data_IF_970633599793
#
_entry.id   IF_970633599793
#
_cell.length_a   1.000
_cell.length_b   1.000
_cell.length_c   1.000
_cell.angle_alpha   90.00
_cell.angle_beta   90.00
_cell.angle_gamma   90.00
#
_symmetry.space_group_name_H-M   'P 1'
#
loop_
_entity.id
_entity.type
_entity.pdbx_description
1 polymer ?
#
# COMPACT_ATOMS: atom_id res chain seq x y z
N UNK A 1 12.20 -90.65 12.98
CA UNK A 1 13.41 -89.86 13.15
C UNK A 1 13.68 -88.60 12.70
N UNK A 2 13.27 -87.89 12.69
CA UNK A 2 13.51 -86.05 12.26
C UNK A 2 13.01 -85.86 10.65
N UNK A 3 12.56 -85.01 9.64
CA UNK A 3 13.18 -84.12 8.62
C UNK A 3 13.33 -84.44 7.54
N UNK A 4 12.87 -84.14 6.43
CA UNK A 4 12.95 -82.68 5.96
C UNK A 4 11.98 -82.60 5.11
N UNK A 5 11.31 -81.76 4.85
CA UNK A 5 9.98 -81.08 3.98
C UNK A 5 11.36 -80.42 2.47
N UNK A 6 10.83 -80.73 1.41
CA UNK A 6 10.42 -79.64 0.08
C UNK A 6 9.30 -80.23 -0.33
N UNK A 7 8.08 -78.54 -0.17
CA UNK A 7 7.20 -78.56 -1.24
C UNK A 7 7.36 -76.99 -1.41
N UNK A 8 7.72 -76.49 -2.61
CA UNK A 8 7.50 -75.35 -2.69
C UNK A 8 6.04 -74.58 -2.79
N UNK A 9 5.83 -73.37 -1.89
CA UNK A 9 4.73 -72.83 -2.24
C UNK A 9 4.86 -71.52 -2.44
N UNK A 10 3.82 -71.09 -3.79
CA UNK A 10 3.79 -70.53 -4.74
C UNK A 10 3.24 -68.97 -3.66
N UNK A 11 3.94 -67.97 -3.65
CA UNK A 11 4.25 -66.60 -3.32
C UNK A 11 3.48 -65.60 -4.02
N UNK A 12 2.07 -65.59 -3.85
CA UNK A 12 1.49 -64.35 -4.64
C UNK A 12 1.84 -62.93 -3.75
N UNK A 13 2.81 -62.11 -3.98
CA UNK A 13 3.09 -60.98 -3.35
C UNK A 13 1.38 -59.72 -4.20
N UNK A 14 0.95 -59.41 -3.04
CA UNK A 14 -0.21 -58.02 -3.12
C UNK A 14 0.90 -56.62 -2.99
N UNK A 15 1.67 -56.69 -4.32
CA UNK A 15 2.06 -55.52 -3.96
C UNK A 15 1.02 -53.75 -4.22
N UNK A 16 0.60 -53.64 -2.89
CA UNK A 16 -0.46 -52.26 -2.74
C UNK A 16 0.66 -51.27 -3.24
N UNK A 17 -0.25 -51.08 -4.44
CA UNK A 17 1.25 -49.47 -5.26
C UNK A 17 0.15 -48.38 -4.65
N UNK A 18 0.36 -47.74 -3.69
CA UNK A 18 -0.02 -46.55 -3.14
C UNK A 18 0.72 -45.36 -4.78
N UNK A 19 -0.30 -44.93 -5.06
CA UNK A 19 -0.27 -43.55 -6.28
C UNK A 19 -0.74 -42.59 -5.12
N UNK A 20 0.74 -42.16 -4.94
CA UNK A 20 0.48 -40.95 -4.08
C UNK A 20 0.46 -39.55 -5.38
N UNK A 21 -1.12 -39.34 -5.68
CA UNK A 21 -1.61 -38.74 -6.35
C UNK A 21 -0.96 -37.02 -5.76
N UNK A 22 0.38 -36.79 -6.03
CA UNK A 22 0.68 -35.29 -6.47
C UNK A 22 -0.26 -34.23 -6.93
N UNK A 23 -0.80 -33.81 -5.81
CA UNK A 23 -1.55 -32.53 -5.99
C UNK A 23 -0.79 -31.89 -6.91
N UNK A 24 -1.35 -31.27 -7.95
CA UNK A 24 0.01 -29.94 -8.27
C UNK A 24 -0.51 -28.98 -7.12
N UNK A 25 0.59 -29.12 -6.45
CA UNK A 25 0.00 -27.39 -5.48
C UNK A 25 0.22 -26.09 -6.48
N UNK A 26 -0.81 -25.63 -6.80
CA UNK A 26 -1.43 -24.57 -7.80
C UNK A 26 -0.53 -23.67 -6.88
N UNK A 27 1.35 -22.69 -7.17
CA UNK A 27 1.41 -22.08 -6.32
C UNK A 27 0.55 -20.81 -6.99
N UNK A 28 -0.37 -20.74 -5.78
CA UNK A 28 -1.01 -19.10 -5.81
C UNK A 28 0.17 -18.11 -6.04
N UNK A 29 -0.08 -17.39 -6.82
CA UNK A 29 0.91 -16.21 -6.97
C UNK A 29 1.07 -15.28 -5.26
N UNK A 30 2.22 -14.44 -5.34
CA UNK A 30 2.31 -13.91 -4.15
C UNK A 30 1.51 -12.80 -4.43
N UNK A 31 1.43 -12.38 -3.14
CA UNK A 31 0.02 -11.33 -2.94
C UNK A 31 0.25 -10.18 -4.08
N UNK A 32 1.40 -9.48 -4.20
CA UNK A 32 0.77 -8.36 -5.44
C UNK A 32 1.43 -8.67 -6.46
N UNK A 33 1.69 -9.77 -7.08
CA UNK A 33 1.55 -9.95 -8.56
C UNK A 33 0.31 -10.35 -9.14
N UNK A 34 -0.69 -9.68 -8.62
CA UNK A 34 -2.18 -9.67 -9.29
C UNK A 34 -2.89 -8.58 -8.89
N UNK A 35 -3.60 -7.73 -9.41
CA UNK A 35 -3.95 -6.15 -9.54
C UNK A 35 -5.93 -6.74 -9.06
N UNK A 36 -6.03 -7.81 -9.26
CA UNK A 36 -7.42 -8.50 -9.03
C UNK A 36 -7.83 -8.42 -7.49
N UNK A 37 -8.98 -7.61 -6.74
CA UNK A 37 -9.70 -7.81 -6.16
C UNK A 37 -9.54 -8.33 -5.03
N UNK A 38 -9.23 -9.00 -4.11
CA UNK A 38 -8.94 -9.77 -2.90
C UNK A 38 -10.77 -9.23 -2.26
N UNK A 39 -11.50 -10.98 -2.06
CA UNK A 39 -12.81 -10.65 -1.10
C UNK A 39 -12.42 -11.56 0.07
N UNK A 40 -12.15 -10.37 1.26
CA UNK A 40 -12.07 -10.52 2.72
C UNK A 40 -13.33 -10.49 3.48
N UNK A 41 -13.55 -11.43 4.36
CA UNK A 41 -14.76 -11.18 5.29
C UNK A 41 -13.91 -10.64 6.94
N UNK A 42 -13.88 -9.70 7.66
CA UNK A 42 -13.79 -9.49 9.09
C UNK A 42 -14.61 -9.25 10.11
N UNK A 43 -14.45 -9.42 10.99
CA UNK A 43 -15.42 -9.27 11.88
C UNK A 43 -14.49 -9.12 13.66
N UNK A 44 -14.99 -8.23 14.05
CA UNK A 44 -14.04 -7.51 15.06
C UNK A 44 -15.04 -6.52 16.20
N UNK A 45 -14.70 -5.91 17.19
CA UNK A 45 -14.96 -5.20 17.72
C UNK A 45 -14.06 -3.86 17.63
N UNK A 46 -14.57 -2.69 17.02
CA UNK A 46 -13.54 -1.63 16.48
C UNK A 46 -13.46 -0.36 17.97
N UNK A 47 -14.58 -0.80 18.91
CA UNK A 47 -13.74 -0.36 20.51
C UNK A 47 -12.98 -1.31 21.23
N UNK A 48 -12.91 -2.18 20.85
CA UNK A 48 -11.69 -3.47 21.98
C UNK A 48 -10.53 -2.93 21.54
N UNK A 49 -10.46 -3.38 19.40
CA UNK A 49 -9.25 -3.40 19.34
C UNK A 49 -8.41 -2.17 19.45
N UNK A 50 -9.45 -1.30 19.52
CA UNK A 50 -8.44 0.56 19.71
C UNK A 50 -8.41 0.46 21.38
N UNK A 51 -8.52 -0.35 22.15
CA UNK A 51 -8.70 -0.17 23.44
C UNK A 51 -7.22 -0.91 24.10
N UNK A 52 -7.55 -2.64 23.59
CA UNK A 52 -6.91 -3.51 23.79
C UNK A 52 -5.11 -3.93 23.00
N UNK A 53 -5.08 -2.78 21.79
CA UNK A 53 -3.77 -2.84 21.05
C UNK A 53 -3.30 -1.57 20.93
N UNK A 54 -2.75 -1.46 20.73
CA UNK A 54 -1.56 -0.22 21.03
C UNK A 54 -0.38 -0.20 19.59
N UNK A 55 0.97 0.06 19.46
CA UNK A 55 1.64 0.05 18.71
C UNK A 55 2.79 -1.12 18.88
N UNK A 56 2.73 -1.89 20.04
CA UNK A 56 3.36 -2.97 20.31
C UNK A 56 2.55 -4.66 20.65
N UNK A 57 0.88 -4.33 21.20
CA UNK A 57 0.06 -5.11 21.48
C UNK A 57 -0.86 -5.93 20.27
N UNK A 58 -0.87 -7.00 20.22
CA UNK A 58 -2.26 -7.68 19.12
C UNK A 58 -3.26 -8.28 19.69
N UNK A 59 -3.70 -8.37 19.10
CA UNK A 59 -5.21 -9.39 19.38
C UNK A 59 -5.48 -10.54 18.35
N UNK A 60 -5.42 -11.55 19.09
CA UNK A 60 -5.84 -12.80 18.14
C UNK A 60 -7.24 -12.76 17.62
N UNK A 61 -7.60 -12.87 16.01
CA UNK A 61 -8.36 -12.53 15.58
C UNK A 61 -8.42 -13.46 14.25
N UNK A 62 -9.81 -13.48 13.52
CA UNK A 62 -10.15 -15.05 12.59
C UNK A 62 -10.20 -14.02 11.24
N UNK A 63 -9.71 -13.89 9.84
CA UNK A 63 -10.33 -13.67 8.56
C UNK A 63 -10.75 -14.88 8.13
N UNK A 64 -11.44 -14.49 6.96
CA UNK A 64 -11.69 -15.49 5.85
C UNK A 64 -11.82 -14.56 4.78
N UNK A 65 -10.93 -15.45 3.84
CA UNK A 65 -10.01 -15.29 2.15
C UNK A 65 -11.09 -16.15 1.96
N UNK A 66 -11.62 -15.31 0.36
CA UNK A 66 -12.21 -16.02 -0.52
C UNK A 66 -11.84 -16.61 -1.44
N UNK A 67 -11.59 -17.80 -1.84
CA UNK A 67 -11.15 -19.00 -2.95
C UNK A 67 -11.81 -18.89 -3.97
N UNK A 68 -11.31 -19.04 -5.09
CA UNK A 68 -11.29 -18.95 -6.57
C UNK A 68 -12.80 -19.58 -6.64
N UNK A 69 -13.48 -20.56 -6.02
CA UNK A 69 -14.24 -21.93 -5.79
C UNK A 69 -15.78 -20.73 -5.35
N UNK A 70 -15.59 -19.40 -4.53
CA UNK A 70 -16.51 -18.78 -3.62
C UNK A 70 -16.40 -19.44 -2.17
N UNK A 71 -15.85 -20.41 -1.83
CA UNK A 71 -15.35 -20.75 -0.81
C UNK A 71 -14.61 -19.50 0.48
N UNK A 72 -15.14 -19.81 1.84
CA UNK A 72 -14.66 -18.54 3.02
C UNK A 72 -13.54 -19.73 3.76
N UNK A 73 -11.89 -19.32 3.61
CA UNK A 73 -11.42 -19.84 4.09
C UNK A 73 -10.72 -19.27 5.46
N UNK A 74 -10.84 -19.87 6.52
CA UNK A 74 -10.53 -19.36 7.58
C UNK A 74 -8.49 -19.25 7.66
N UNK A 75 -8.11 -17.96 8.22
CA UNK A 75 -6.70 -17.56 8.25
C UNK A 75 -6.84 -16.90 9.88
N UNK A 76 -6.18 -17.53 10.85
CA UNK A 76 -6.29 -16.94 11.95
C UNK A 76 -4.81 -16.01 11.80
N UNK A 77 -5.26 -14.90 12.73
CA UNK A 77 -4.64 -13.28 12.65
C UNK A 77 -4.30 -13.03 13.60
N UNK A 78 -3.04 -12.10 14.00
CA UNK A 78 -3.25 -11.69 14.71
C UNK A 78 -2.93 -9.75 14.52
N UNK A 79 -3.89 -8.90 15.02
CA UNK A 79 -4.69 -7.90 14.35
C UNK A 79 -3.86 -6.30 15.76
N UNK A 80 -3.51 -5.55 15.43
CA UNK A 80 -3.27 -3.82 15.52
C UNK A 80 -3.40 -3.01 15.32
N UNK A 81 -4.34 -2.08 16.37
CA UNK A 81 -4.04 -0.17 15.56
C UNK A 81 -2.73 0.02 15.09
N UNK A 82 -2.60 0.77 14.53
CA UNK A 82 -1.28 1.55 14.24
C UNK A 82 -1.65 3.10 14.06
N UNK A 83 -0.48 3.97 13.65
CA UNK A 83 -0.55 5.37 13.53
C UNK A 83 -1.06 6.32 14.53
N UNK A 84 -1.42 7.50 14.21
CA UNK A 84 -1.44 8.49 15.36
C UNK A 84 -2.76 9.51 14.51
N UNK A 85 -2.60 9.99 13.55
CA UNK A 85 -4.36 10.66 13.05
C UNK A 85 -5.32 10.28 13.10
N UNK A 86 -5.05 9.53 11.97
CA UNK A 86 -6.14 8.45 11.71
C UNK A 86 -6.96 6.97 12.77
N UNK A 87 -6.23 7.03 14.02
CA UNK A 87 -6.48 6.36 14.75
C UNK A 87 -7.48 7.26 15.80
N UNK A 88 -6.72 8.86 15.78
CA UNK A 88 -7.69 9.52 16.70
C UNK A 88 -8.65 10.09 16.46
N UNK A 89 -8.88 10.04 15.26
CA UNK A 89 -10.31 10.30 14.22
C UNK A 89 -10.63 10.09 13.37
N UNK A 90 -10.37 8.76 12.51
CA UNK A 90 -11.00 7.75 12.09
C UNK A 90 -12.21 6.88 12.90
N UNK A 91 -13.66 6.52 11.95
CA UNK A 91 -14.13 6.01 12.43
C UNK A 91 -13.57 4.23 12.76
N UNK A 92 -13.09 3.84 11.81
CA UNK A 92 -12.22 2.56 11.52
C UNK A 92 -10.32 3.04 11.86
N UNK A 93 -10.35 2.34 12.62
CA UNK A 93 -8.54 2.68 12.51
C UNK A 93 -7.65 1.89 11.40
N UNK A 94 -6.52 2.45 11.20
CA UNK A 94 -5.98 1.76 10.01
C UNK A 94 -5.06 0.57 11.05
N UNK A 95 -4.99 -0.52 10.57
CA UNK A 95 -4.67 -1.62 11.03
C UNK A 95 -3.51 -2.26 10.79
N UNK A 96 -2.26 -2.60 11.22
CA UNK A 96 -1.70 -3.90 10.83
C UNK A 96 -2.23 -5.45 11.11
N UNK A 97 -2.09 -6.09 10.27
CA UNK A 97 -2.26 -7.58 10.49
C UNK A 97 -0.73 -8.44 10.13
N UNK A 98 -1.11 -9.18 11.53
CA UNK A 98 0.36 -10.30 11.12
C UNK A 98 0.10 -11.94 10.77
N UNK A 99 0.06 -12.45 10.00
CA UNK A 99 -0.17 -13.32 9.64
C UNK A 99 1.14 -14.69 10.45
N UNK A 100 0.80 -15.59 11.07
CA UNK A 100 1.84 -16.51 11.28
C UNK A 100 2.12 -17.96 10.47
N UNK A 101 3.39 -18.26 10.68
CA UNK A 101 3.91 -18.73 9.40
C UNK A 101 3.18 -19.87 9.09
N UNK A 102 3.14 -20.76 9.97
CA UNK A 102 1.54 -21.61 9.63
C UNK A 102 0.42 -21.54 9.39
N UNK A 103 0.27 -20.40 9.42
CA UNK A 103 -1.30 -19.66 9.02
C UNK A 103 -1.33 -19.08 7.54
N UNK A 104 0.18 -19.13 7.15
CA UNK A 104 0.16 -18.10 5.20
C UNK A 104 0.97 -19.05 4.41
N UNK A 105 1.49 -20.45 5.06
CA UNK A 105 2.39 -21.22 4.17
C UNK A 105 0.90 -21.96 3.14
N UNK A 106 1.13 -21.87 1.96
CA UNK A 106 0.31 -22.44 0.82
C UNK A 106 -0.72 -21.67 0.73
N UNK A 107 -1.09 -20.04 0.86
CA UNK A 107 -1.64 -19.33 0.89
C UNK A 107 -1.35 -18.11 -0.15
N UNK A 108 -2.12 -17.13 -0.50
CA UNK A 108 -1.64 -16.02 -1.22
C UNK A 108 -0.98 -15.07 -0.11
N UNK A 109 -0.94 -15.27 1.20
CA UNK A 109 -0.19 -14.80 2.36
C UNK A 109 1.55 -15.04 2.38
N UNK A 110 1.90 -16.12 2.05
CA UNK A 110 3.10 -17.24 2.21
C UNK A 110 4.16 -16.23 2.72
N UNK A 111 4.27 -15.23 1.35
CA UNK A 111 5.81 -13.99 1.80
C UNK A 111 5.68 -13.27 3.20
N UNK A 112 4.09 -12.88 2.75
CA UNK A 112 3.47 -11.49 3.53
C UNK A 112 3.35 -11.83 4.88
N UNK A 113 4.73 -11.97 5.93
CA UNK A 113 4.16 -12.01 7.32
C UNK A 113 3.29 -10.74 7.85
N UNK A 114 3.67 -9.81 8.17
CA UNK A 114 2.56 -8.80 8.28
C UNK A 114 2.76 -7.41 6.88
N UNK A 115 0.85 -7.15 7.27
CA UNK A 115 0.53 -6.31 6.30
C UNK A 115 -0.28 -5.24 6.81
N UNK A 116 0.01 -3.89 6.70
CA UNK A 116 -1.50 -2.54 6.52
C UNK A 116 -2.19 -3.08 6.04
N UNK A 117 -3.08 -2.74 6.67
CA UNK A 117 -4.42 -2.73 6.20
C UNK A 117 -5.50 -1.35 6.35
N UNK A 118 -5.56 -0.66 5.50
CA UNK A 118 -6.25 0.50 4.87
C UNK A 118 -7.79 0.19 5.23
N UNK A 119 -8.48 0.84 5.77
CA UNK A 119 -9.70 0.89 5.91
C UNK A 119 -10.53 2.13 5.73
N UNK A 120 -11.51 2.55 5.32
CA UNK A 120 -12.16 3.70 5.31
C UNK A 120 -12.07 5.01 6.19
N UNK A 121 -11.67 6.32 6.31
CA UNK A 121 -11.48 6.68 7.81
C UNK A 121 -13.10 7.13 8.23
N UNK A 122 -14.35 6.70 7.60
CA UNK A 122 -15.52 6.84 8.16
C UNK A 122 -16.78 6.05 7.43
N UNK A 123 -17.82 6.33 8.16
CA UNK A 123 -18.99 5.39 7.38
C UNK A 123 -19.88 6.38 6.51
N UNK A 124 -19.62 7.27 6.17
CA UNK A 124 -19.64 7.90 5.16
C UNK A 124 -20.17 6.77 3.78
N UNK A 125 -21.28 7.97 3.03
CA UNK A 125 -21.37 6.55 1.58
C UNK A 125 -20.50 7.25 0.67
N UNK A 126 -19.59 8.15 0.68
CA UNK A 126 -18.26 8.35 0.09
C UNK A 126 -17.12 8.05 0.27
N UNK A 127 -17.27 7.08 1.01
CA UNK A 127 -15.73 6.61 1.87
C UNK A 127 -15.08 5.86 1.07
N UNK A 128 -15.88 5.03 0.47
CA UNK A 128 -14.81 4.53 -0.77
C UNK A 128 -14.02 5.37 -1.69
N UNK A 129 -14.64 6.63 -2.21
CA UNK A 129 -14.05 7.15 -3.07
C UNK A 129 -13.10 7.69 -2.39
N UNK A 130 -12.66 8.23 -1.45
CA UNK A 130 -11.56 8.60 -0.95
C UNK A 130 -10.31 7.40 -0.60
N UNK A 131 -11.04 5.85 -0.19
CA UNK A 131 -9.94 5.09 -0.14
C UNK A 131 -9.70 4.83 -1.80
N UNK A 132 -10.77 5.00 -2.71
CA UNK A 132 -9.85 5.00 -4.53
C UNK A 132 -8.73 5.37 -4.55
N UNK A 133 -8.92 7.02 -4.01
CA UNK A 133 -8.05 7.85 -4.64
C UNK A 133 -6.95 7.84 -3.91
N UNK A 134 -6.65 7.47 -2.68
CA UNK A 134 -6.15 6.94 -1.69
C UNK A 134 -5.24 5.95 -2.21
N UNK A 135 -5.39 5.19 -3.05
CA UNK A 135 -4.81 3.43 -3.62
C UNK A 135 -4.23 4.22 -5.28
N UNK A 136 -4.93 5.02 -5.79
CA UNK A 136 -4.57 5.66 -6.75
C UNK A 136 -2.99 6.46 -6.79
N UNK A 137 -3.00 6.99 -6.02
CA UNK A 137 -1.61 7.75 -5.57
C UNK A 137 -0.54 6.66 -5.23
N UNK A 138 -0.24 5.52 -5.08
CA UNK A 138 0.14 4.28 -4.93
C UNK A 138 0.24 4.06 -6.31
N UNK A 139 -0.93 3.88 -6.83
CA UNK A 139 -0.53 2.86 -8.51
C UNK A 139 0.15 4.17 -9.54
N UNK A 140 -0.04 5.66 -9.26
CA UNK A 140 0.66 6.58 -10.04
C UNK A 140 2.13 6.20 -9.35
N UNK A 141 2.73 5.78 -8.15
CA UNK A 141 3.64 6.63 -7.87
C UNK A 141 4.54 4.83 -8.29
N UNK A 142 4.16 3.61 -8.27
CA UNK A 142 4.69 3.08 -9.06
C UNK A 142 4.69 2.87 -10.82
N UNK A 143 4.17 4.03 -11.10
CA UNK A 143 4.59 4.43 -12.93
C UNK A 143 5.76 5.09 -13.33
N UNK A 144 6.54 5.68 -11.85
CA UNK A 144 7.54 6.16 -12.07
C UNK A 144 8.68 6.46 -11.16
N UNK A 145 8.33 5.45 -10.08
CA UNK A 145 9.32 4.92 -9.02
C UNK A 145 9.31 3.70 -9.11
N UNK A 146 10.74 2.71 -8.89
CA UNK A 146 10.96 1.67 -8.60
C UNK A 146 10.50 0.99 -6.96
N UNK A 147 10.83 2.18 -6.51
CA UNK A 147 11.28 1.84 -4.85
C UNK A 147 9.81 2.68 -4.25
N UNK A 148 8.80 1.95 -4.67
CA UNK A 148 7.34 1.82 -4.00
C UNK A 148 7.41 0.92 -2.85
N UNK A 149 5.78 0.86 -2.19
CA UNK A 149 5.43 -0.10 -1.44
C UNK A 149 4.42 -0.85 -2.13
N UNK A 150 4.44 -2.20 -2.68
CA UNK A 150 3.09 -2.62 -3.15
C UNK A 150 2.05 -2.30 -2.70
N UNK A 151 0.69 -2.99 -3.34
CA UNK A 151 -0.42 -2.40 -2.88
C UNK A 151 -1.53 -3.22 -3.81
N UNK A 152 -2.45 -3.87 -3.12
CA UNK A 152 -3.67 -4.84 -3.47
C UNK A 152 -4.79 -4.23 -2.99
N UNK A 153 -6.01 -4.06 -3.76
CA UNK A 153 -7.39 -3.58 -3.37
C UNK A 153 -7.93 -4.81 -2.73
N UNK A 154 -8.46 -5.16 -1.57
CA UNK A 154 -9.37 -5.65 -0.81
C UNK A 154 -11.13 -5.08 -0.72
N UNK A 155 -12.00 -6.31 -1.27
CA UNK A 155 -13.29 -6.05 -0.89
C UNK A 155 -13.29 -6.58 0.61
N UNK A 156 -13.82 -5.61 1.47
CA UNK A 156 -14.15 -6.38 2.89
C UNK A 156 -15.23 -6.32 3.41
N UNK A 157 -16.13 -7.94 3.60
CA UNK A 157 -17.56 -7.68 4.42
C UNK A 157 -17.32 -7.76 5.57
N UNK A 158 -17.63 -6.58 6.19
CA UNK A 158 -17.46 -6.51 7.40
C UNK A 158 -18.33 -6.70 8.96
N UNK A 159 -18.36 -7.48 9.89
CA UNK A 159 -19.45 -7.20 11.04
C UNK A 159 -18.43 -6.69 11.83
N UNK A 160 -18.96 -5.37 12.64
CA UNK A 160 -19.06 -4.99 13.74
C UNK A 160 -19.47 -5.44 14.75
N UNK A 161 -18.47 -5.74 15.62
CA UNK A 161 -19.45 -6.71 17.14
C UNK A 161 -19.64 -5.37 17.86
N UNK A 162 -19.43 -4.29 17.75
CA UNK A 162 -19.98 -2.71 18.64
C UNK A 162 -21.63 -2.81 17.98
N UNK A 163 -22.16 -3.46 17.04
CA UNK A 163 -23.45 -2.94 17.05
C UNK A 163 -23.93 -4.48 16.86
N UNK A 164 -25.56 -4.00 18.02
CA UNK A 164 -26.25 -4.82 18.48
C UNK A 164 -27.23 -5.55 17.31
N UNK A 165 -27.09 -5.18 16.14
CA UNK A 165 -27.78 -5.87 15.25
C UNK A 165 -26.92 -6.66 14.09
N UNK A 166 -25.65 -6.60 14.24
CA UNK A 166 -24.58 -7.59 13.87
C UNK A 166 -24.97 -7.50 12.18
N UNK A 167 -25.10 -6.15 11.60
CA UNK A 167 -25.41 -6.00 10.18
C UNK A 167 -24.12 -6.11 9.33
N UNK A 168 -24.16 -6.71 8.42
CA UNK A 168 -23.06 -6.88 7.31
C UNK A 168 -22.38 -5.47 6.78
N UNK A 169 -21.54 -5.35 6.33
CA UNK A 169 -20.84 -3.89 5.60
C UNK A 169 -20.08 -3.89 4.80
N UNK A 170 -20.14 -3.97 3.48
CA UNK A 170 -19.16 -4.06 2.34
C UNK A 170 -18.64 -2.82 2.25
N UNK A 171 -17.00 -2.78 2.68
CA UNK A 171 -16.07 -1.82 2.48
C UNK A 171 -14.64 -1.92 1.48
N UNK A 172 -14.53 -0.55 1.26
CA UNK A 172 -13.35 -1.24 0.28
C UNK A 172 -12.29 -0.69 1.32
N UNK A 173 -11.02 -1.42 0.78
CA UNK A 173 -10.03 -1.26 1.32
C UNK A 173 -8.40 -1.86 0.60
N UNK A 174 -7.74 -1.35 0.92
CA UNK A 174 -6.43 -2.05 0.20
C UNK A 174 -5.49 -2.35 1.37
N UNK A 175 -4.39 -3.51 0.55
CA UNK A 175 -3.43 -4.32 2.23
C UNK A 175 -2.29 -3.51 1.47
N UNK A 176 -1.12 -3.04 2.12
CA UNK A 176 0.18 -2.65 1.63
C UNK A 176 1.55 -3.13 2.44
N UNK A 177 1.95 -3.38 1.55
CA UNK A 177 3.58 -3.91 1.90
C UNK A 177 4.07 -3.40 3.08
N UNK A 178 4.62 -4.52 4.19
CA UNK A 178 5.56 -4.21 5.12
C UNK A 178 6.70 -3.09 4.69
N UNK A 179 7.06 -2.33 5.71
CA UNK A 179 8.64 -1.80 5.67
C UNK A 179 9.61 -2.85 5.42
N UNK A 180 9.38 -4.05 6.34
CA UNK A 180 10.71 -4.88 6.08
C UNK A 180 10.55 -6.07 5.03
N UNK A 181 9.92 -5.90 4.37
CA UNK A 181 9.50 -6.17 2.80
C UNK A 181 10.10 -5.77 2.07
N UNK A 182 9.32 -4.36 1.55
CA UNK A 182 9.95 -3.61 1.22
C UNK A 182 11.66 -3.24 1.13
N UNK A 183 12.37 -3.33 1.86
CA UNK A 183 13.45 -3.29 2.48
C UNK A 183 14.23 -3.85 1.64
N UNK A 184 13.74 -5.65 2.00
CA UNK A 184 14.49 -6.76 1.56
C UNK A 184 14.40 -7.18 0.03
N UNK A 185 13.57 -6.45 -0.27
CA UNK A 185 13.36 -6.41 -2.26
C UNK A 185 14.34 -5.51 -2.74
N UNK A 186 15.32 -4.68 -1.99
CA UNK A 186 16.28 -4.05 -2.47
C UNK A 186 17.76 -4.30 -2.05
N UNK A 187 17.50 -5.41 -0.89
CA UNK A 187 18.69 -5.83 -0.13
C UNK A 187 19.00 -4.65 1.06
N UNK A 188 18.04 -3.97 1.50
CA UNK A 188 18.66 -2.71 1.75
C UNK A 188 18.15 -2.72 3.71
N UNK A 189 18.01 -1.15 4.29
CA UNK A 189 17.02 -1.46 5.39
C UNK A 189 16.66 0.47 5.45
N UNK A 190 15.51 0.08 6.12
CA UNK A 190 14.65 1.37 6.53
C UNK A 190 15.43 1.64 7.96
N UNK A 191 16.09 3.28 7.42
CA UNK A 191 16.47 4.32 8.46
C UNK A 191 15.65 4.64 9.42
N UNK A 192 16.07 3.95 10.79
CA UNK A 192 15.73 5.09 11.95
C UNK A 192 16.28 5.99 12.78
N UNK A 193 15.26 6.65 13.60
CA UNK A 193 15.89 7.45 14.77
C UNK A 193 17.28 8.94 14.34
N UNK A 194 17.23 8.99 12.71
CA UNK A 194 18.30 10.23 12.64
C UNK A 194 17.43 11.14 11.35
N UNK A 195 17.93 12.22 11.20
CA UNK A 195 17.98 12.78 10.22
C UNK A 195 18.68 13.07 9.31
N UNK A 196 18.17 13.07 8.79
CA UNK A 196 18.98 12.96 7.14
C UNK A 196 18.79 14.08 5.86
N UNK A 197 20.02 15.05 6.20
CA UNK A 197 19.80 16.16 4.91
C UNK A 197 19.57 15.89 3.42
N UNK A 198 18.42 16.61 3.02
CA UNK A 198 18.37 16.10 1.39
C UNK A 198 19.64 16.04 0.44
N UNK A 199 20.88 16.78 1.28
CA UNK A 199 22.26 16.61 0.24
C UNK A 199 22.36 15.57 -0.32
N UNK A 200 22.57 14.28 0.98
CA UNK A 200 22.56 13.12 1.01
C UNK A 200 22.01 12.26 0.33
N UNK A 201 21.14 12.45 -0.20
CA UNK A 201 19.60 11.46 -0.99
C UNK A 201 20.56 11.56 -2.52
N UNK A 202 19.92 10.29 -2.81
CA UNK A 202 20.09 10.18 -4.67
C UNK A 202 19.57 11.29 -5.37
N UNK A 203 20.37 12.50 -6.13
CA UNK A 203 19.45 13.29 -6.53
C UNK A 203 18.07 12.59 -7.57
N UNK A 204 18.24 11.60 -8.30
CA UNK A 204 17.08 11.23 -9.48
C UNK A 204 16.01 10.53 -8.57
N UNK A 205 16.09 9.90 -7.64
CA UNK A 205 14.90 9.30 -7.14
C UNK A 205 14.25 10.74 -6.18
N UNK A 206 15.21 11.15 -5.35
CA UNK A 206 14.89 12.59 -4.67
C UNK A 206 14.20 13.52 -5.60
N UNK A 207 14.06 14.33 -6.65
CA UNK A 207 13.37 15.03 -7.27
C UNK A 207 12.07 13.97 -7.76
N UNK A 208 12.35 13.25 -8.48
CA UNK A 208 11.04 11.99 -8.40
C UNK A 208 10.00 11.99 -7.78
N UNK A 209 10.49 12.03 -6.52
CA UNK A 209 9.78 11.79 -5.33
C UNK A 209 9.00 13.15 -4.97
N UNK A 210 9.70 14.21 -5.45
CA UNK A 210 8.83 15.51 -4.99
C UNK A 210 7.91 15.79 -6.24
N UNK A 211 8.23 15.39 -7.61
CA UNK A 211 7.61 15.64 -8.38
C UNK A 211 6.40 15.12 -8.31
N UNK A 212 6.29 13.59 -7.81
CA UNK A 212 4.90 12.61 -7.30
C UNK A 212 4.62 13.47 -6.53
N UNK A 213 4.76 14.07 -5.37
CA UNK A 213 4.71 14.40 -3.70
C UNK A 213 3.84 15.80 -4.43
N UNK A 214 4.16 16.28 -5.55
CA UNK A 214 3.28 17.39 -6.07
C UNK A 214 2.30 17.17 -7.19
N UNK A 215 2.45 16.01 -7.91
CA UNK A 215 1.82 16.16 -8.77
C UNK A 215 0.28 15.26 -7.75
N UNK A 216 0.22 14.88 -6.89
CA UNK A 216 -1.00 14.39 -5.78
C UNK A 216 -1.14 15.65 -5.44
N UNK A 217 -0.42 16.70 -5.16
CA UNK A 217 -1.10 17.92 -3.77
C UNK A 217 -0.67 17.53 -2.41
N UNK A 218 0.61 16.60 -2.22
CA UNK A 218 0.98 16.14 -0.69
C UNK A 218 1.87 17.45 -0.08
N UNK A 219 1.35 17.85 0.75
CA UNK A 219 2.58 19.04 1.48
C UNK A 219 2.99 18.82 2.59
N UNK A 220 2.33 17.12 3.37
CA UNK A 220 2.33 17.04 4.64
C UNK A 220 3.64 16.06 4.65
N UNK A 221 4.40 16.37 4.13
CA UNK A 221 5.83 15.60 3.78
C UNK A 221 6.95 16.29 3.94
N UNK A 222 8.04 15.34 5.11
CA UNK A 222 9.48 15.89 5.06
C UNK A 222 10.40 14.83 4.97
N UNK A 223 11.25 14.43 4.48
CA UNK A 223 12.42 13.55 4.15
C UNK A 223 13.44 14.13 5.36
N UNK A 224 13.62 15.09 5.88
CA UNK A 224 14.34 15.93 6.72
C UNK A 224 14.23 15.01 8.04
N UNK A 225 12.75 15.33 8.55
CA UNK A 225 11.97 14.70 9.24
C UNK A 225 11.43 13.46 9.60
N UNK A 226 11.47 13.18 8.25
CA UNK A 226 10.85 11.49 7.98
C UNK A 226 9.29 11.59 8.69
N UNK A 227 8.56 12.75 8.30
CA UNK A 227 6.99 12.81 8.41
C UNK A 227 6.40 12.53 6.97
N UNK A 228 5.71 11.68 6.86
CA UNK A 228 5.53 10.71 5.61
C UNK A 228 5.96 10.55 4.06
N UNK A 229 7.07 9.73 4.93
CA UNK A 229 8.59 9.63 3.90
C UNK A 229 9.26 8.99 5.14
N UNK A 230 9.48 7.68 4.63
CA UNK A 230 10.52 6.73 5.12
C UNK A 230 11.95 7.42 4.46
N UNK A 231 13.27 6.55 4.56
CA UNK A 231 14.36 6.75 4.30
C UNK A 231 14.99 5.03 4.21
N UNK A 232 14.95 4.46 2.31
CA UNK A 232 15.51 3.33 2.25
C UNK A 232 16.97 3.51 1.71
N UNK A 233 17.71 2.39 2.61
CA UNK A 233 19.30 2.83 2.64
C UNK A 233 19.38 1.27 2.18
N UNK A 234 19.86 1.84 1.31
CA UNK A 234 20.59 0.42 0.00
C UNK A 234 22.04 0.57 -0.48
N UNK A 235 22.76 -0.61 -0.87
CA UNK A 235 24.28 -1.04 -0.51
C UNK A 235 24.37 0.40 -1.01
N UNK A 236 25.96 0.07 -0.69
CA UNK A 236 26.67 1.54 -1.61
C UNK A 236 26.88 2.70 -0.89
N UNK A 237 25.58 2.27 0.34
CA UNK A 237 25.23 3.87 1.37
C UNK A 237 24.23 4.74 0.60
N UNK A 238 23.53 4.32 -0.67
CA UNK A 238 22.82 4.95 -0.81
C UNK A 238 21.31 5.49 0.00
N UNK A 239 20.81 6.37 -0.23
CA UNK A 239 19.94 6.94 0.53
C UNK A 239 18.96 7.40 -0.42
N UNK A 240 17.59 6.37 -0.41
CA UNK A 240 16.24 6.87 -1.29
C UNK A 240 15.68 7.38 -0.64
N UNK A 241 14.65 7.95 -0.60
CA UNK A 241 12.89 8.62 -0.20
C UNK A 241 12.14 7.57 -0.80
N UNK A 242 11.48 6.44 0.74
CA UNK A 242 10.18 5.85 -0.38
C UNK A 242 8.97 6.62 0.36
N UNK A 243 7.95 6.98 -0.33
CA UNK A 243 6.41 8.07 0.19
C UNK A 243 5.72 6.80 0.59
N UNK A 244 4.29 7.07 1.37
CA UNK A 244 3.95 6.57 2.10
C UNK A 244 2.77 7.79 2.92
N UNK A 245 1.54 7.04 3.18
CA UNK A 245 0.48 7.87 3.88
C UNK A 245 -0.17 8.93 2.52
N UNK A 246 -0.84 8.40 1.83
CA UNK A 246 -1.64 9.63 0.92
C UNK A 246 -2.99 10.17 1.04
N UNK A 247 -3.41 9.75 2.13
CA UNK A 247 -5.04 10.00 2.49
C UNK A 247 -4.87 11.54 2.50
N UNK A 248 -4.30 12.02 3.14
CA UNK A 248 -4.26 13.78 2.67
C UNK A 248 -3.76 14.64 1.88
N UNK A 249 -4.04 14.39 1.01
CA UNK A 249 -3.58 14.97 -0.38
C UNK A 249 -4.59 15.37 -1.47
N UNK A 250 -3.81 16.45 -2.07
CA UNK A 250 -4.99 17.36 -2.75
C UNK A 250 -5.61 16.13 -3.92
N UNK A 251 -5.28 14.98 -4.23
CA UNK A 251 -5.67 14.44 -4.87
C UNK A 251 -7.16 13.66 -4.20
N UNK A 252 -6.71 13.58 -2.92
CA UNK A 252 -8.01 12.70 -2.54
C UNK A 252 -8.88 14.07 -1.92
N UNK A 253 -8.75 15.17 -1.11
CA UNK A 253 -9.14 15.78 -1.19
C UNK A 253 -9.98 15.68 -0.10
N UNK A 254 -9.84 14.88 1.38
CA UNK A 254 -10.60 14.33 2.32
C UNK A 254 -11.22 15.81 3.04
N UNK A 255 -12.90 15.53 3.82
CA UNK A 255 -13.36 16.78 4.69
C UNK A 255 -12.58 16.99 5.19
N UNK A 256 -11.52 16.02 6.39
CA UNK A 256 -10.90 15.99 7.22
C UNK A 256 -9.42 16.92 6.92
N UNK A 257 -8.68 16.53 5.58
CA UNK A 257 -7.33 17.10 5.27
C UNK A 257 -7.30 18.74 6.11
N UNK A 258 -5.95 19.01 6.47
CA UNK A 258 -5.27 19.98 7.31
C UNK A 258 -4.30 20.21 6.47
N UNK A 259 -3.98 21.89 6.11
CA UNK A 259 -3.00 22.24 5.85
C UNK A 259 -2.03 23.22 7.32
N UNK A 260 -1.12 22.27 6.75
CA UNK A 260 -0.13 22.94 7.67
C UNK A 260 0.19 24.26 7.55
N UNK A 261 0.47 24.95 8.78
CA UNK A 261 1.01 26.31 8.89
C UNK A 261 2.34 26.47 8.69
N UNK A 262 2.95 25.36 7.77
CA UNK A 262 4.74 25.45 7.65
C UNK A 262 4.58 25.90 6.33
N UNK A 263 3.55 25.88 5.75
CA UNK A 263 3.33 26.34 4.31
C UNK A 263 2.51 27.79 3.56
N UNK A 264 2.27 27.99 2.58
CA UNK A 264 2.01 28.88 2.05
C UNK A 264 1.18 28.36 1.34
N UNK A 265 0.04 27.42 1.69
CA UNK A 265 -1.18 27.50 1.18
C UNK A 265 -2.23 27.31 1.53
N UNK A 266 -3.35 27.61 1.00
CA UNK A 266 -5.15 27.84 1.66
C UNK A 266 -5.74 26.38 1.25
N UNK A 267 -5.09 25.73 0.31
CA UNK A 267 -6.03 24.13 0.35
C UNK A 267 -5.29 23.05 0.23
N UNK A 268 -5.63 21.88 0.72
CA UNK A 268 -5.01 20.79 -0.16
C UNK A 268 -4.91 20.20 -1.26
N UNK A 269 -5.72 21.00 -2.10
CA UNK A 269 -5.68 21.03 -3.58
C UNK A 269 -4.80 21.99 -4.24
N UNK A 270 -3.91 22.88 -3.66
CA UNK A 270 -3.03 23.99 -3.75
C UNK A 270 -1.65 23.04 -3.80
N UNK A 271 -1.03 23.10 -4.81
CA UNK A 271 0.19 22.72 -5.39
C UNK A 271 1.31 23.23 -4.83
N UNK A 272 2.15 22.91 -4.35
CA UNK A 272 3.65 23.50 -3.98
C UNK A 272 5.00 22.42 -4.01
N UNK A 273 5.62 22.44 -4.56
CA UNK A 273 6.84 22.38 -4.72
C UNK A 273 7.48 21.81 -3.37
N UNK A 274 8.19 20.94 -2.88
CA UNK A 274 8.79 21.50 -1.39
C UNK A 274 10.21 20.56 -1.39
N UNK A 275 10.65 20.09 -2.71
CA UNK A 275 11.87 19.34 -3.14
C UNK A 275 12.92 20.21 -2.39
N UNK A 276 14.39 19.98 -2.40
CA UNK A 276 15.32 21.04 -2.42
C UNK A 276 16.49 20.87 -3.69
N UNK A 277 16.81 22.10 -3.84
CA UNK A 277 17.65 22.15 -4.99
C UNK A 277 18.74 21.25 -5.50
N UNK A 278 18.69 21.32 -7.05
CA UNK A 278 19.21 20.40 -7.60
C UNK A 278 20.03 20.89 -8.78
N UNK A 279 20.83 20.28 -9.70
CA UNK A 279 21.31 20.32 -10.76
C UNK A 279 20.34 20.59 -12.39
N UNK A 280 19.98 21.50 -12.84
CA UNK A 280 18.90 21.57 -13.68
C UNK A 280 18.93 20.58 -14.81
N UNK A 281 20.00 19.72 -14.61
CA UNK A 281 19.77 18.53 -15.87
C UNK A 281 18.73 17.44 -14.98
N UNK A 282 19.38 17.42 -13.81
CA UNK A 282 18.25 16.26 -12.92
C UNK A 282 16.89 16.72 -12.91
N UNK A 283 16.30 17.89 -12.78
CA UNK A 283 15.19 18.34 -12.65
C UNK A 283 14.55 18.30 -14.68
N UNK A 284 15.10 18.32 -15.59
CA UNK A 284 14.76 17.84 -16.77
C UNK A 284 14.74 16.72 -17.03
N UNK A 285 15.67 16.10 -16.34
CA UNK A 285 15.17 14.68 -16.74
C UNK A 285 13.93 14.34 -16.22
N UNK A 286 13.98 14.20 -14.96
CA UNK A 286 12.69 14.20 -14.24
C UNK A 286 11.28 14.46 -14.83
N UNK A 287 11.40 15.81 -15.68
CA UNK A 287 10.40 15.95 -16.30
C UNK A 287 9.93 15.48 -17.43
N UNK A 288 11.23 15.34 -17.83
CA UNK A 288 10.57 14.40 -19.08
C UNK A 288 10.08 13.46 -18.99
N UNK A 289 10.92 11.96 -18.16
CA UNK A 289 10.00 11.09 -17.37
C UNK A 289 8.49 11.27 -17.22
N UNK A 290 8.31 12.30 -16.55
CA UNK A 290 6.55 12.38 -16.09
C UNK A 290 5.87 12.74 -17.18
N UNK A 291 6.59 13.56 -18.58
CA UNK A 291 5.74 13.50 -19.13
C UNK A 291 5.37 12.63 -20.31
N UNK A 292 6.43 11.63 -20.51
CA UNK A 292 6.43 10.65 -21.30
C UNK A 292 5.34 9.56 -20.61
N UNK A 293 5.16 9.43 -19.22
CA UNK A 293 4.25 8.92 -18.32
C UNK A 293 2.16 9.78 -18.29
N UNK A 294 2.48 10.58 -18.67
CA UNK A 294 1.53 11.55 -18.83
C UNK A 294 0.03 10.46 -19.07
N UNK A 295 -0.55 9.70 -20.10
CA UNK A 295 -1.22 9.42 -20.46
C UNK A 295 -1.29 8.26 -19.70
N UNK A 296 -0.92 7.54 -18.90
CA UNK A 296 -0.68 6.52 -18.39
C UNK A 296 -1.37 7.02 -16.82
N UNK A 297 -0.65 7.84 -16.42
CA UNK A 297 -1.08 8.68 -15.07
C UNK A 297 -2.21 9.36 -15.06
N UNK A 298 -3.15 9.58 -16.04
CA UNK A 298 -4.48 10.02 -16.47
C UNK A 298 -4.99 8.92 -16.21
N UNK A 299 -4.56 8.07 -17.02
CA UNK A 299 -4.92 6.65 -17.48
C UNK A 299 -6.12 6.21 -16.22
N UNK A 300 -5.23 5.67 -15.03
CA UNK A 300 -5.29 5.66 -13.52
C UNK A 300 -6.79 6.16 -13.18
N UNK A 301 -7.21 7.07 -13.18
CA UNK A 301 -8.59 7.54 -12.73
C UNK A 301 -9.30 6.76 -13.68
N UNK A 302 -9.72 6.34 -14.44
CA UNK A 302 -10.39 6.18 -15.70
C UNK A 302 -10.16 4.61 -14.82
N UNK A 303 -8.85 3.92 -14.65
CA UNK A 303 -9.22 2.72 -14.43
C UNK A 303 -9.77 1.94 -12.91
N UNK A 304 -10.08 3.33 -12.15
CA UNK A 304 -10.78 3.38 -10.96
C UNK A 304 -12.05 4.35 -10.85
N UNK A 305 -12.46 4.07 -12.01
CA UNK A 305 -13.37 5.72 -12.52
C UNK A 305 -15.12 4.92 -11.70
N UNK A 306 -15.08 2.99 -11.34
CA UNK A 306 -16.34 2.23 -11.15
C UNK A 306 -16.85 2.72 -9.50
N UNK A 307 -15.66 3.28 -8.60
CA UNK A 307 -15.68 4.13 -7.29
C UNK A 307 -15.75 5.78 -6.96
N UNK A 308 -15.99 6.11 -8.14
CA UNK A 308 -16.03 8.00 -7.96
C UNK A 308 -17.73 8.48 -8.66
N UNK A 309 -18.13 9.17 -8.14
CA UNK A 309 -19.11 9.81 -8.66
C UNK A 309 -18.62 10.39 -10.00
N UNK A 310 -19.93 10.68 -10.90
CA UNK A 310 -19.16 11.41 -12.48
C UNK A 310 -18.68 12.59 -11.95
N UNK A 311 -18.98 13.83 -11.05
CA UNK A 311 -18.26 15.20 -10.31
C UNK A 311 -16.61 14.52 -10.16
N UNK A 312 -16.68 13.33 -8.94
CA UNK A 312 -15.47 12.93 -8.31
C UNK A 312 -14.23 12.71 -9.58
N UNK A 313 -14.73 11.53 -10.43
CA UNK A 313 -14.02 11.23 -11.64
C UNK A 313 -13.59 12.91 -12.39
N UNK A 314 -14.18 13.80 -12.89
CA UNK A 314 -14.23 15.01 -13.26
C UNK A 314 -13.07 15.73 -12.57
N UNK A 315 -13.27 15.60 -11.38
CA UNK A 315 -12.47 16.66 -10.53
C UNK A 315 -11.24 15.72 -10.41
N UNK A 316 -11.22 14.46 -10.73
CA UNK A 316 -9.69 13.63 -10.21
C UNK A 316 -8.87 13.71 -12.11
N UNK A 317 -9.59 13.65 -12.56
CA UNK A 317 -8.86 13.59 -13.94
C UNK A 317 -8.19 15.12 -14.29
N UNK A 318 -8.95 16.01 -14.13
CA UNK A 318 -8.88 17.41 -14.05
C UNK A 318 -7.69 17.76 -13.13
N UNK A 319 -7.17 17.41 -12.02
CA UNK A 319 -6.62 17.59 -10.81
C UNK A 319 -5.01 17.12 -11.30
N UNK A 320 -5.45 16.31 -11.79
CA UNK A 320 -4.35 15.04 -12.20
C UNK A 320 -3.75 15.74 -13.78
N UNK A 321 -4.83 16.63 -14.53
CA UNK A 321 -3.86 16.94 -15.97
C UNK A 321 -3.70 18.35 -15.88
N UNK A 322 -4.25 19.26 -14.61
CA UNK A 322 -3.42 20.50 -14.31
C UNK A 322 -1.84 20.56 -13.79
N UNK A 323 -1.59 19.43 -13.19
CA UNK A 323 -0.18 19.29 -13.06
C UNK A 323 0.82 19.21 -14.47
N UNK A 324 -0.01 18.60 -15.32
CA UNK A 324 1.08 18.33 -16.94
C UNK A 324 1.19 19.75 -17.09
N UNK A 325 -0.06 20.71 -17.05
CA UNK A 325 0.04 21.67 -17.95
C UNK A 325 1.10 22.61 -16.96
N UNK A 326 1.50 22.78 -16.08
CA UNK A 326 2.53 23.17 -15.21
C UNK A 326 3.95 22.43 -15.92
N UNK A 327 3.99 21.67 -16.10
CA UNK A 327 5.24 20.67 -16.41
C UNK A 327 5.41 20.71 -18.29
N UNK A 328 4.62 20.93 -18.62
CA UNK A 328 4.30 21.39 -20.25
C UNK A 328 5.04 23.32 -20.97
N UNK A 329 4.69 23.95 -19.47
CA UNK A 329 4.57 26.05 -19.67
C UNK A 329 6.06 25.86 -18.80
N UNK A 330 7.19 25.85 -20.03
CA UNK A 330 8.85 26.36 -19.49
C UNK A 330 8.73 27.40 -18.50
N UNK A 331 8.21 28.17 -18.28
CA UNK A 331 7.81 29.44 -17.17
C UNK A 331 7.25 29.47 -15.95
N UNK A 332 6.00 28.53 -16.25
CA UNK A 332 5.27 27.39 -15.20
C UNK A 332 6.31 27.10 -14.64
N UNK A 333 6.70 25.75 -15.08
CA UNK A 333 7.76 24.76 -14.35
C UNK A 333 9.09 25.85 -13.78
N UNK A 334 9.61 26.71 -14.59
CA UNK A 334 10.58 27.47 -14.01
C UNK A 334 10.35 27.81 -12.54
N UNK A 335 9.12 28.37 -12.66
CA UNK A 335 8.67 29.12 -11.37
C UNK A 335 8.23 28.44 -10.12
N UNK A 336 7.55 27.67 -10.54
CA UNK A 336 6.69 26.61 -9.78
C UNK A 336 7.57 25.37 -9.02
N UNK A 337 8.74 25.17 -9.83
CA UNK A 337 9.42 24.09 -9.04
C UNK A 337 10.93 23.97 -8.70
N UNK A 338 11.58 24.77 -10.32
CA UNK A 338 12.90 24.88 -10.02
C UNK A 338 13.31 25.82 -9.44
N UNK A 339 12.68 26.99 -9.37
CA UNK A 339 13.03 28.22 -8.92
C UNK A 339 12.15 28.30 -7.38
N UNK A 340 11.13 27.34 -7.01
CA UNK A 340 10.60 27.30 -5.61
C UNK A 340 11.36 26.08 -5.14
N UNK A 341 12.34 25.33 -5.38
CA UNK A 341 13.28 24.37 -4.88
C UNK A 341 13.97 25.02 -3.34
N UNK A 342 14.35 24.21 -2.05
CA UNK A 342 14.50 24.58 -1.19
C UNK A 342 16.00 24.59 -0.82
N UNK A 343 16.68 25.88 -0.67
CA UNK A 343 17.70 25.20 -0.45
C UNK A 343 18.36 24.20 1.38
N UNK A 344 19.58 23.74 1.26
CA UNK A 344 19.84 23.11 2.25
C UNK A 344 20.39 23.42 3.29
#
# INVERSE_FOLDING_TARGET
MRYFNLLFKIFYCLSFAFLFLSFPAYSQGDLFDSDEIIDLKMQFSVKDIRKDTNDSTFVDEIIWLKDSDGNWEEIPVELRVRGNFRLTNCYYPPLRMKIKKKNREGTIFEENKSLKVVFPCSRSKNADSYVAKEFMAYQIFEEVSEYTFKTRMIRITFVNEDDKKGEELELLGFLLEDDDDVADRFDGEILEGKKILGSLMEPLPSVRHDYFQMLIGNTDFSSLFRHNSKILLLPEERLIPLAYDFDMTGLVNPPYAQVSNLVDIEKVTDRLYRGFCRERDVFEQIRTEFLEKEDRIIGIASDYESYLSPSEYRETARFLSDFFEILKNDKAFEKQIVSACRSY
#
